data_IF_221623629141
#
_entry.id   IF_221623629141
#
_cell.length_a   1.000
_cell.length_b   1.000
_cell.length_c   1.000
_cell.angle_alpha   90.00
_cell.angle_beta   90.00
_cell.angle_gamma   90.00
#
_symmetry.space_group_name_H-M   'P 1'
#
loop_
_entity.id
_entity.type
_entity.pdbx_description
1 polymer ?
#
# COMPACT_ATOMS: atom_id res chain seq x y z
N UNK A 1 32.37 -50.54 24.68
CA UNK A 1 32.76 -49.26 24.15
C UNK A 1 34.20 -48.68 25.04
N UNK A 2 35.10 -48.29 23.83
CA UNK A 2 36.43 -48.10 24.32
C UNK A 2 36.24 -46.34 24.58
N UNK A 3 37.03 -45.46 25.07
CA UNK A 3 36.81 -44.09 25.78
C UNK A 3 37.83 -43.78 24.52
N UNK A 4 37.09 -42.24 24.58
CA UNK A 4 37.75 -41.54 25.04
C UNK A 4 38.77 -40.90 23.55
N UNK A 5 38.88 -40.79 22.66
CA UNK A 5 40.22 -40.20 21.87
C UNK A 5 40.28 -38.52 22.17
N UNK A 6 41.31 -38.53 22.74
CA UNK A 6 41.76 -36.40 22.90
C UNK A 6 42.06 -36.28 21.54
N UNK A 7 41.41 -35.35 21.01
CA UNK A 7 41.49 -34.28 19.83
C UNK A 7 43.20 -34.01 20.10
N UNK A 8 44.20 -34.05 19.24
CA UNK A 8 45.74 -33.42 19.57
C UNK A 8 45.64 -31.86 19.11
N UNK A 9 46.16 -31.45 20.18
CA UNK A 9 46.19 -29.93 20.35
C UNK A 9 47.07 -29.49 19.30
N UNK A 10 46.22 -28.44 17.95
CA UNK A 10 46.93 -27.63 17.04
C UNK A 10 48.35 -27.38 17.17
N UNK A 11 49.22 -27.38 16.64
CA UNK A 11 50.55 -26.89 16.62
C UNK A 11 50.34 -24.80 16.76
N UNK A 12 51.17 -24.62 17.41
CA UNK A 12 51.03 -22.79 17.26
C UNK A 12 52.25 -22.55 16.13
N UNK A 13 51.02 -21.64 15.37
CA UNK A 13 51.70 -21.01 14.42
C UNK A 13 52.84 -20.65 14.53
N UNK A 14 53.62 -19.94 15.27
CA UNK A 14 54.73 -19.62 15.78
C UNK A 14 56.21 -20.95 15.07
N UNK A 15 55.57 -22.11 15.37
CA UNK A 15 56.24 -22.99 14.69
C UNK A 15 56.32 -23.64 13.44
N UNK A 16 55.97 -22.72 12.91
CA UNK A 16 55.70 -23.33 11.26
C UNK A 16 56.42 -22.37 10.39
N UNK A 17 57.21 -21.19 10.84
CA UNK A 17 57.27 -20.35 10.13
C UNK A 17 59.26 -21.06 9.98
N UNK A 18 59.74 -21.12 8.36
CA UNK A 18 60.93 -21.47 8.53
C UNK A 18 61.70 -20.05 8.66
N UNK A 19 63.12 -20.37 9.19
CA UNK A 19 64.10 -19.68 9.84
C UNK A 19 64.41 -19.25 8.59
N UNK A 20 64.35 -18.11 8.00
CA UNK A 20 65.21 -18.02 6.46
C UNK A 20 65.81 -16.64 6.91
N UNK A 21 67.01 -16.75 6.63
CA UNK A 21 68.37 -16.29 6.97
C UNK A 21 68.34 -15.17 5.42
N UNK A 22 68.72 -13.77 5.59
CA UNK A 22 68.76 -13.22 4.28
C UNK A 22 69.64 -13.32 3.59
N UNK A 23 69.25 -14.48 2.52
CA UNK A 23 70.10 -14.36 1.13
C UNK A 23 71.08 -13.25 0.51
N UNK A 24 71.76 -13.56 0.01
CA UNK A 24 72.82 -12.36 -1.27
C UNK A 24 71.96 -11.63 -2.02
N UNK A 25 71.92 -10.34 -2.60
CA UNK A 25 70.79 -9.77 -3.70
C UNK A 25 71.60 -10.30 -4.60
N UNK A 26 70.79 -11.48 -5.85
CA UNK A 26 71.37 -12.28 -6.56
C UNK A 26 71.28 -10.79 -7.99
N UNK A 27 72.28 -11.23 -8.50
CA UNK A 27 72.30 -10.37 -9.27
C UNK A 27 71.12 -10.16 -10.65
N UNK A 28 70.26 -9.15 -10.98
CA UNK A 28 69.60 -8.79 -11.75
C UNK A 28 69.65 -9.69 -12.94
N UNK A 29 68.53 -10.77 -12.85
CA UNK A 29 68.34 -11.28 -14.27
C UNK A 29 67.60 -10.25 -15.23
N UNK A 30 68.21 -10.44 -16.29
CA UNK A 30 67.12 -8.74 -17.07
C UNK A 30 65.64 -9.64 -17.12
N UNK A 31 64.86 -8.78 -17.47
CA UNK A 31 63.13 -8.85 -16.87
C UNK A 31 62.68 -9.22 -18.69
N UNK A 32 62.99 -10.87 -18.71
CA UNK A 32 62.28 -11.69 -20.27
C UNK A 32 61.04 -11.13 -20.06
N UNK A 33 59.88 -10.27 -20.85
CA UNK A 33 59.05 -9.80 -21.01
C UNK A 33 58.30 -11.15 -20.60
N UNK A 34 57.02 -10.94 -19.53
CA UNK A 34 55.89 -12.43 -20.00
C UNK A 34 55.68 -12.44 -20.88
N UNK A 35 55.40 -13.03 -21.82
CA UNK A 35 54.49 -13.08 -22.91
C UNK A 35 53.17 -12.98 -23.14
N UNK A 36 52.76 -11.83 -22.34
CA UNK A 36 51.30 -11.66 -22.89
C UNK A 36 50.44 -12.35 -23.78
N UNK A 37 49.92 -13.39 -23.34
CA UNK A 37 48.54 -14.44 -24.23
C UNK A 37 47.29 -13.61 -24.20
N UNK A 38 46.64 -13.21 -24.62
CA UNK A 38 45.83 -12.58 -24.80
C UNK A 38 44.50 -13.65 -25.36
N UNK A 39 44.18 -14.01 -23.64
CA UNK A 39 43.00 -15.04 -23.70
C UNK A 39 41.54 -15.20 -24.80
N UNK A 40 42.11 -15.51 -25.74
CA UNK A 40 40.59 -14.95 -26.58
C UNK A 40 39.75 -16.25 -26.39
N UNK A 41 38.62 -15.89 -26.47
CA UNK A 41 37.68 -16.99 -26.27
C UNK A 41 37.34 -17.78 -27.73
N UNK A 42 38.15 -18.65 -27.98
CA UNK A 42 38.24 -19.94 -28.76
C UNK A 42 37.03 -20.27 -29.20
N UNK A 43 35.84 -20.74 -27.84
CA UNK A 43 34.46 -21.51 -27.95
C UNK A 43 33.51 -20.51 -27.62
N UNK A 44 33.46 -19.14 -27.73
CA UNK A 44 32.32 -18.33 -27.08
C UNK A 44 31.77 -18.69 -25.59
N UNK A 45 32.53 -19.44 -24.98
CA UNK A 45 32.16 -19.53 -23.79
C UNK A 45 31.70 -17.99 -22.78
N UNK A 46 32.33 -17.20 -22.84
CA UNK A 46 32.49 -15.88 -22.39
C UNK A 46 31.23 -14.92 -23.16
N UNK A 47 31.13 -15.29 -23.66
CA UNK A 47 29.23 -14.66 -24.46
C UNK A 47 28.17 -15.73 -24.20
N UNK A 48 28.12 -16.97 -23.78
CA UNK A 48 27.09 -17.49 -23.59
C UNK A 48 26.99 -17.39 -21.98
N UNK A 49 27.89 -17.44 -21.54
CA UNK A 49 27.57 -16.71 -20.02
C UNK A 49 27.39 -15.64 -19.66
N UNK A 50 27.65 -14.75 -20.59
CA UNK A 50 26.92 -13.33 -20.50
C UNK A 50 25.79 -13.28 -20.77
N UNK A 51 25.28 -13.86 -22.23
CA UNK A 51 23.93 -14.40 -22.10
C UNK A 51 23.05 -14.51 -21.19
N UNK A 52 23.86 -15.99 -20.69
CA UNK A 52 23.40 -16.60 -19.06
C UNK A 52 22.79 -15.35 -18.00
N UNK A 53 23.45 -14.47 -17.38
CA UNK A 53 23.69 -13.46 -16.66
C UNK A 53 22.80 -12.40 -16.90
N UNK A 54 22.41 -11.98 -18.31
CA UNK A 54 21.79 -11.30 -18.40
C UNK A 54 20.23 -11.95 -18.53
N UNK A 55 20.08 -13.13 -19.12
CA UNK A 55 18.94 -13.76 -18.42
C UNK A 55 18.13 -13.77 -16.79
N UNK A 56 18.85 -14.19 -16.66
CA UNK A 56 18.86 -14.21 -14.50
C UNK A 56 18.04 -12.66 -14.44
N UNK A 57 19.05 -12.09 -14.85
CA UNK A 57 19.14 -10.15 -14.20
C UNK A 57 18.21 -10.11 -14.67
N UNK A 58 17.29 -10.38 -16.06
CA UNK A 58 16.24 -10.12 -16.78
C UNK A 58 14.74 -10.40 -15.94
N UNK A 59 15.15 -12.27 -15.54
CA UNK A 59 14.34 -12.68 -14.82
C UNK A 59 13.97 -12.13 -13.41
N UNK A 60 15.18 -11.87 -12.79
CA UNK A 60 15.06 -11.38 -11.45
C UNK A 60 14.67 -9.57 -11.48
N UNK A 61 14.74 -9.16 -12.74
CA UNK A 61 13.83 -7.75 -13.23
C UNK A 61 12.49 -8.10 -13.45
N UNK A 62 12.07 -8.90 -13.59
CA UNK A 62 10.28 -9.34 -14.14
C UNK A 62 10.03 -10.12 -12.67
N UNK A 63 10.61 -10.61 -11.88
CA UNK A 63 10.23 -10.72 -10.87
C UNK A 63 9.97 -10.10 -9.83
N UNK A 64 10.59 -8.54 -9.59
CA UNK A 64 10.80 -7.55 -8.79
C UNK A 64 9.64 -6.79 -9.59
N UNK A 65 9.34 -6.51 -10.32
CA UNK A 65 8.42 -5.75 -11.11
C UNK A 65 6.82 -6.25 -11.29
N UNK A 66 6.96 -7.78 -11.10
CA UNK A 66 5.65 -8.68 -10.44
C UNK A 66 5.03 -8.19 -9.24
N UNK A 67 5.96 -8.53 -8.20
CA UNK A 67 6.32 -8.25 -6.87
C UNK A 67 5.45 -6.52 -6.36
N UNK A 68 6.38 -5.55 -7.45
CA UNK A 68 5.89 -4.15 -7.33
C UNK A 68 4.15 -4.24 -7.61
N UNK A 69 3.54 -4.80 -9.26
CA UNK A 69 2.37 -4.74 -9.23
C UNK A 69 1.42 -5.35 -8.82
N UNK A 70 2.06 -6.53 -8.16
CA UNK A 70 0.76 -7.33 -7.20
C UNK A 70 0.57 -6.57 -5.81
N UNK A 71 1.52 -5.50 -5.32
CA UNK A 71 1.33 -4.91 -4.40
C UNK A 71 0.47 -3.84 -4.65
N UNK A 72 0.62 -2.99 -6.10
CA UNK A 72 0.06 -1.78 -6.75
C UNK A 72 -1.53 -2.35 -6.71
N UNK A 73 -1.86 -3.67 -7.13
CA UNK A 73 -3.41 -4.27 -7.41
C UNK A 73 -3.77 -4.39 -5.79
N UNK A 74 -3.37 -5.26 -5.14
CA UNK A 74 -3.56 -5.21 -3.58
C UNK A 74 -4.13 -4.23 -2.74
N UNK A 75 -3.61 -2.77 -2.97
CA UNK A 75 -3.94 -0.83 -2.95
C UNK A 75 -5.40 -1.27 -3.13
N UNK A 76 -5.05 -0.93 -4.39
CA UNK A 76 -6.24 -0.81 -5.18
C UNK A 76 -7.28 -1.34 -4.47
N UNK A 77 -7.02 -2.82 -4.47
CA UNK A 77 -8.52 -3.87 -4.22
C UNK A 77 -8.98 -3.27 -2.65
N UNK A 78 -8.09 -3.11 -1.89
CA UNK A 78 -7.98 -2.65 -0.96
C UNK A 78 -8.86 -1.13 -0.27
N UNK A 79 -8.37 -0.63 -1.31
CA UNK A 79 -9.62 0.54 -1.69
C UNK A 79 -10.69 0.73 -2.61
N UNK A 80 -10.73 -0.14 -3.06
CA UNK A 80 -12.17 -0.89 -3.71
C UNK A 80 -13.20 -1.30 -2.51
N UNK A 81 -12.87 -2.71 -2.06
CA UNK A 81 -13.32 -3.02 -0.95
C UNK A 81 -13.65 -2.44 0.25
N UNK A 82 -12.62 -1.37 0.83
CA UNK A 82 -12.81 -0.73 1.46
C UNK A 82 -13.76 0.51 1.04
N UNK A 83 -14.13 1.20 0.16
CA UNK A 83 -15.36 2.38 -0.62
C UNK A 83 -16.70 1.30 -0.36
N UNK A 84 -17.60 1.87 0.31
CA UNK A 84 -19.09 1.63 1.02
C UNK A 84 -20.06 2.55 -0.09
N UNK A 85 -20.98 1.71 -0.47
CA UNK A 85 -22.16 2.37 -0.93
C UNK A 85 -22.83 3.63 -0.43
N UNK A 86 -23.10 4.79 -0.60
CA UNK A 86 -24.14 5.49 0.74
C UNK A 86 -25.57 5.02 0.54
N UNK A 87 -26.05 4.44 -0.76
CA UNK A 87 -27.31 3.71 -0.87
C UNK A 87 -27.48 2.45 -0.06
N UNK A 88 -26.90 1.68 -0.72
CA UNK A 88 -27.16 -0.01 -0.14
C UNK A 88 -26.22 0.15 1.09
N UNK A 89 -25.25 0.65 1.37
CA UNK A 89 -24.11 0.30 2.33
C UNK A 89 -23.47 -0.98 2.00
N UNK A 90 -23.68 -1.69 0.96
CA UNK A 90 -22.81 -2.97 0.52
C UNK A 90 -21.10 -1.64 0.13
N UNK A 91 -19.99 -2.79 0.48
CA UNK A 91 -18.64 -2.79 0.27
C UNK A 91 -18.07 -2.95 -1.20
N UNK A 92 -16.95 -2.35 -1.65
CA UNK A 92 -16.74 -2.88 -3.06
C UNK A 92 -17.20 -1.97 -4.58
N UNK A 93 -18.26 -0.44 -4.14
CA UNK A 93 -18.66 0.06 -4.77
C UNK A 93 -18.79 1.54 -4.65
N UNK A 94 -19.03 2.35 -5.42
CA UNK A 94 -19.40 3.70 -5.08
C UNK A 94 -20.72 4.06 -5.43
N UNK A 95 -21.64 5.30 -5.45
CA UNK A 95 -23.12 5.11 -5.34
C UNK A 95 -23.61 5.35 -6.99
N UNK A 96 -22.33 5.68 -7.74
CA UNK A 96 -22.30 5.43 -9.49
C UNK A 96 -22.56 4.37 -9.80
N UNK A 97 -21.83 3.22 -9.16
CA UNK A 97 -21.74 1.72 -9.52
C UNK A 97 -22.83 0.83 -8.56
N UNK A 98 -23.80 1.73 -8.05
CA UNK A 98 -25.13 0.76 -7.25
C UNK A 98 -25.25 0.48 -7.93
N UNK A 99 -25.51 -1.43 -7.85
CA UNK A 99 -26.87 -2.12 -8.73
C UNK A 99 -28.07 -1.55 -8.44
N UNK A 100 -28.13 -1.43 -7.14
CA UNK A 100 -29.98 -0.77 -6.45
C UNK A 100 -29.93 0.35 -7.26
N UNK A 101 -29.23 1.15 -7.17
CA UNK A 101 -29.68 2.48 -8.15
C UNK A 101 -30.05 2.23 -9.24
N UNK A 102 -29.96 1.76 -10.50
CA UNK A 102 -29.87 1.33 -11.84
C UNK A 102 -31.35 1.22 -11.91
N UNK A 103 -32.14 0.48 -10.22
CA UNK A 103 -34.07 0.39 -10.29
C UNK A 103 -34.38 1.76 -10.49
N UNK A 104 -34.02 2.45 -8.97
CA UNK A 104 -34.70 3.81 -8.74
C UNK A 104 -34.15 4.87 -9.21
N UNK A 105 -33.85 5.58 -10.73
CA UNK A 105 -33.97 6.74 -11.48
C UNK A 105 -34.15 7.84 -11.04
N UNK A 106 -34.61 7.79 -9.76
CA UNK A 106 -35.21 9.17 -9.24
C UNK A 106 -34.28 9.89 -8.15
N UNK A 107 -32.89 9.51 -7.79
CA UNK A 107 -31.67 9.85 -6.51
C UNK A 107 -30.63 10.86 -7.84
N UNK A 108 -31.16 12.13 -7.42
CA UNK A 108 -29.97 12.90 -8.28
C UNK A 108 -28.14 13.03 -8.08
N UNK A 109 -28.19 11.56 -9.14
CA UNK A 109 -26.65 11.11 -8.97
C UNK A 109 -25.70 12.47 -9.99
N UNK A 110 -24.78 13.04 -9.54
CA UNK A 110 -23.95 14.11 -10.39
C UNK A 110 -24.76 15.50 -10.11
N UNK A 111 -25.95 15.95 -9.39
CA UNK A 111 -25.91 17.00 -9.21
C UNK A 111 -25.42 17.44 -8.02
N UNK A 112 -25.30 19.11 -8.26
CA UNK A 112 -25.01 20.02 -7.01
C UNK A 112 -25.79 19.70 -6.25
N UNK A 113 -25.32 19.21 -4.46
CA UNK A 113 -26.53 19.27 -3.70
C UNK A 113 -26.59 20.42 -3.25
N UNK A 114 -26.07 21.63 -3.38
CA UNK A 114 -25.84 23.37 -3.27
C UNK A 114 -26.85 24.13 -4.21
N UNK A 115 -26.61 23.75 -5.39
CA UNK A 115 -27.45 24.69 -6.58
C UNK A 115 -27.88 23.77 -7.35
N UNK A 116 -28.25 22.44 -7.52
CA UNK A 116 -28.73 21.58 -8.66
C UNK A 116 -28.37 21.24 -9.71
N UNK A 117 -27.36 21.90 -10.20
CA UNK A 117 -26.47 21.75 -11.47
C UNK A 117 -25.78 20.77 -11.93
N UNK A 118 -25.91 20.06 -12.44
CA UNK A 118 -25.34 19.21 -13.17
C UNK A 118 -23.76 18.96 -13.51
N UNK A 119 -23.30 19.91 -13.87
CA UNK A 119 -21.52 20.56 -14.21
C UNK A 119 -20.79 20.76 -13.28
N UNK A 120 -21.14 20.71 -12.08
CA UNK A 120 -19.88 20.58 -11.34
C UNK A 120 -20.43 19.81 -9.71
N UNK A 121 -19.35 19.51 -8.98
CA UNK A 121 -19.66 18.66 -7.77
C UNK A 121 -19.17 19.89 -6.73
N UNK A 122 -20.13 19.87 -5.11
CA UNK A 122 -19.85 20.45 -3.95
C UNK A 122 -18.87 21.54 -4.08
N UNK A 123 -17.88 20.66 -3.93
CA UNK A 123 -16.43 21.39 -3.98
C UNK A 123 -15.77 22.67 -5.05
N UNK A 124 -16.86 22.30 -6.27
CA UNK A 124 -16.30 23.23 -6.96
C UNK A 124 -17.67 24.69 -7.47
N UNK A 125 -18.30 24.73 -6.40
CA UNK A 125 -19.77 24.79 -6.64
C UNK A 125 -18.96 26.67 -6.13
N UNK A 126 -19.84 27.48 -6.73
CA UNK A 126 -19.45 28.85 -6.65
C UNK A 126 -21.21 29.47 -6.18
N UNK A 127 -22.07 28.76 -6.49
CA UNK A 127 -23.39 29.53 -6.30
C UNK A 127 -23.50 30.05 -4.54
N UNK A 128 -23.61 30.95 -4.87
CA UNK A 128 -24.43 31.68 -2.91
C UNK A 128 -25.76 31.30 -2.85
N UNK A 129 -25.80 30.16 -1.60
CA UNK A 129 -27.29 29.88 -1.75
C UNK A 129 -28.16 30.46 -0.71
N UNK A 130 -29.44 30.88 -0.65
CA UNK A 130 -29.44 31.45 0.57
C UNK A 130 -29.95 30.89 1.72
N UNK A 131 -29.92 31.56 2.95
CA UNK A 131 -29.37 30.39 3.95
C UNK A 131 -31.04 30.32 4.40
N UNK A 132 -32.12 30.89 3.88
CA UNK A 132 -33.11 30.65 4.60
C UNK A 132 -33.49 28.86 3.72
N UNK A 133 -33.07 28.79 2.95
CA UNK A 133 -32.81 26.92 2.02
C UNK A 133 -32.48 26.07 2.86
N UNK A 134 -30.88 25.98 3.56
CA UNK A 134 -30.49 25.31 4.29
C UNK A 134 -29.19 25.04 3.62
N UNK A 135 -28.20 24.45 4.44
CA UNK A 135 -26.90 24.18 3.59
C UNK A 135 -26.62 23.51 2.16
N UNK A 136 -28.11 22.47 2.12
CA UNK A 136 -28.12 21.61 0.95
C UNK A 136 -29.23 21.37 0.72
N UNK A 137 -30.31 22.58 -0.02
CA UNK A 137 -31.67 22.45 -0.55
C UNK A 137 -32.01 21.21 -1.03
N UNK A 138 -31.17 21.16 -2.43
CA UNK A 138 -31.17 19.78 -3.45
C UNK A 138 -30.33 18.86 -3.11
N UNK A 139 -30.16 18.04 -1.73
CA UNK A 139 -29.79 16.94 -1.11
C UNK A 139 -30.53 16.39 -1.08
N UNK A 140 -30.87 15.35 -1.83
CA UNK A 140 -31.78 13.84 -0.90
C UNK A 140 -31.10 13.42 -0.25
N UNK A 141 -31.93 12.87 1.12
CA UNK A 141 -31.36 11.94 1.82
C UNK A 141 -31.21 10.26 1.50
N UNK A 142 -30.24 9.63 1.44
CA UNK A 142 -30.34 8.01 1.33
C UNK A 142 -31.13 7.13 1.92
N UNK A 143 -31.46 7.89 3.14
CA UNK A 143 -31.66 7.06 4.56
C UNK A 143 -33.74 7.22 4.48
N UNK A 144 -34.06 8.55 4.67
CA UNK A 144 -35.29 9.35 4.79
C UNK A 144 -36.26 9.45 3.76
N UNK A 145 -34.97 9.72 2.68
CA UNK A 145 -35.83 10.61 1.19
C UNK A 145 -36.36 11.56 1.07
N UNK A 146 -36.27 12.31 2.42
CA UNK A 146 -36.48 14.03 2.05
C UNK A 146 -35.43 14.72 1.97
N UNK A 147 -35.62 15.66 1.17
CA UNK A 147 -34.58 16.93 0.70
C UNK A 147 -34.07 18.15 1.89
N UNK A 148 -33.26 18.24 1.70
CA UNK A 148 -32.66 19.05 2.19
C UNK A 148 -31.36 18.68 3.34
N UNK A 149 -30.96 17.46 3.28
CA UNK A 149 -29.98 17.45 4.17
C UNK A 149 -29.47 16.15 3.62
N UNK A 150 -27.90 15.85 3.79
CA UNK A 150 -27.09 14.67 3.83
C UNK A 150 -27.64 13.63 4.69
N UNK A 151 -27.21 12.42 4.48
CA UNK A 151 -27.96 10.93 5.55
C UNK A 151 -26.72 11.34 6.52
N UNK A 152 -25.64 11.97 6.74
CA UNK A 152 -25.19 11.73 8.37
C UNK A 152 -25.82 13.27 8.99
N UNK A 153 -26.55 13.90 8.58
CA UNK A 153 -26.94 15.11 9.09
C UNK A 153 -28.85 14.89 9.20
N UNK A 154 -29.11 13.48 8.58
CA UNK A 154 -30.67 12.97 8.99
C UNK A 154 -31.19 12.83 10.63
N UNK A 155 -31.83 13.59 10.66
CA UNK A 155 -32.54 13.31 12.20
C UNK A 155 -33.28 11.63 12.05
N UNK A 156 -34.21 11.31 11.31
CA UNK A 156 -34.61 9.85 11.41
C UNK A 156 -32.91 8.90 10.59
N UNK A 157 -32.38 8.67 11.56
CA UNK A 157 -31.07 7.69 10.82
C UNK A 157 -31.44 6.36 11.96
N UNK A 158 -32.05 5.32 11.47
CA UNK A 158 -32.45 4.04 12.23
C UNK A 158 -31.10 2.89 11.83
N UNK A 159 -30.45 3.33 10.88
CA UNK A 159 -28.93 2.39 10.28
C UNK A 159 -28.24 3.21 11.10
N UNK A 160 -27.61 4.35 11.53
CA UNK A 160 -26.22 4.82 12.21
C UNK A 160 -25.45 5.57 11.55
N UNK A 161 -24.62 6.41 12.11
CA UNK A 161 -23.63 6.81 11.12
C UNK A 161 -22.72 5.75 10.79
N UNK A 162 -22.19 4.64 11.24
CA UNK A 162 -21.55 3.98 10.81
C UNK A 162 -21.57 3.05 9.24
N UNK A 163 -20.45 2.42 8.82
CA UNK A 163 -20.94 1.90 7.38
C UNK A 163 -21.42 0.84 7.36
N UNK A 164 -21.13 0.15 8.43
CA UNK A 164 -21.68 -1.57 8.83
C UNK A 164 -23.25 -0.84 9.33
N UNK A 165 -23.64 -0.09 9.89
CA UNK A 165 -24.57 0.51 10.72
C UNK A 165 -24.24 0.24 12.57
N UNK A 166 -25.18 1.23 13.17
CA UNK A 166 -25.28 1.30 14.76
C UNK A 166 -25.62 2.71 15.07
N UNK A 167 -24.79 2.42 16.19
CA UNK A 167 -24.67 3.61 17.27
C UNK A 167 -22.78 3.86 17.71
N UNK A 168 -22.92 4.84 18.57
CA UNK A 168 -21.84 5.10 19.38
C UNK A 168 -21.77 3.94 19.78
N UNK A 169 -20.51 2.85 20.12
CA UNK A 169 -20.04 2.03 20.71
C UNK A 169 -20.05 2.42 22.65
N UNK A 170 -20.23 3.28 22.90
CA UNK A 170 -20.22 3.76 24.38
C UNK A 170 -21.63 4.06 24.88
N UNK A 171 -22.10 5.10 24.02
CA UNK A 171 -23.46 5.48 24.65
C UNK A 171 -24.88 4.88 23.80
N UNK A 172 -24.75 4.40 22.53
CA UNK A 172 -25.42 3.70 21.79
C UNK A 172 -26.27 4.84 20.77
N UNK A 173 -26.14 6.36 20.81
CA UNK A 173 -26.39 7.77 19.85
C UNK A 173 -25.98 6.98 18.67
N UNK A 174 -26.95 6.83 17.69
CA UNK A 174 -26.85 7.46 16.28
C UNK A 174 -25.73 8.44 16.03
N UNK A 175 -26.31 9.65 16.78
CA UNK A 175 -25.83 11.04 16.24
C UNK A 175 -24.34 11.19 16.09
N UNK A 176 -23.74 10.55 17.11
CA UNK A 176 -22.11 11.45 16.64
C UNK A 176 -21.21 9.61 16.42
N UNK A 177 -19.92 9.84 16.50
CA UNK A 177 -18.74 8.82 16.25
C UNK A 177 -18.36 8.56 17.73
N UNK A 178 -17.74 7.54 17.83
CA UNK A 178 -17.11 7.38 19.23
C UNK A 178 -16.04 8.26 19.52
N UNK A 179 -15.77 8.87 18.94
CA UNK A 179 -14.38 10.08 19.42
C UNK A 179 -14.63 11.25 20.05
N UNK A 180 -16.18 11.64 19.08
CA UNK A 180 -17.07 12.90 19.57
C UNK A 180 -18.03 12.56 20.46
N UNK A 181 -17.96 11.03 21.12
CA UNK A 181 -18.85 10.75 22.33
C UNK A 181 -18.63 11.74 23.68
N UNK A 182 -20.17 12.57 23.97
CA UNK A 182 -19.66 13.21 24.92
C UNK A 182 -19.24 12.25 26.72
N UNK A 183 -20.11 11.29 26.41
CA UNK A 183 -19.60 10.44 27.68
C UNK A 183 -18.07 10.08 27.73
N UNK A 184 -17.30 10.20 26.44
CA UNK A 184 -16.00 9.61 26.59
C UNK A 184 -14.82 11.50 27.13
N UNK A 185 -15.16 12.31 26.96
CA UNK A 185 -14.98 13.15 27.36
C UNK A 185 -14.54 13.80 28.35
N UNK A 186 -16.05 13.42 29.19
CA UNK A 186 -15.96 13.13 30.47
C UNK A 186 -15.47 12.13 31.22
N UNK A 187 -15.19 11.12 30.70
CA UNK A 187 -14.41 9.90 31.09
C UNK A 187 -12.99 10.48 31.23
N UNK A 188 -12.45 11.39 30.62
CA UNK A 188 -11.10 11.61 30.43
C UNK A 188 -10.46 12.81 31.28
N UNK A 189 -11.45 13.48 32.21
CA UNK A 189 -11.18 14.12 32.91
C UNK A 189 -11.07 14.06 34.53
N UNK A 190 -11.07 12.42 34.71
CA UNK A 190 -10.56 11.64 36.14
C UNK A 190 -9.62 10.96 35.86
#
# INVERSE_FOLDING_TARGET
>A
APPGARALSATPWEQLAPGAEPEPPRAARSRRRKKEYENQDVNGFAAHRGEQQQQEEEEEARRKDRRRESRRLRRQERKKNAMVCFHCREPGHGVADCPAVLESQDMGTGICYRCGSTEHDLSKCRAKVDPAAGPFPYAKCFICGEMGHLSRSCPDNPKGLYAEGGGCKLCGSVEHFKKDCPEKQNAGEL
#
